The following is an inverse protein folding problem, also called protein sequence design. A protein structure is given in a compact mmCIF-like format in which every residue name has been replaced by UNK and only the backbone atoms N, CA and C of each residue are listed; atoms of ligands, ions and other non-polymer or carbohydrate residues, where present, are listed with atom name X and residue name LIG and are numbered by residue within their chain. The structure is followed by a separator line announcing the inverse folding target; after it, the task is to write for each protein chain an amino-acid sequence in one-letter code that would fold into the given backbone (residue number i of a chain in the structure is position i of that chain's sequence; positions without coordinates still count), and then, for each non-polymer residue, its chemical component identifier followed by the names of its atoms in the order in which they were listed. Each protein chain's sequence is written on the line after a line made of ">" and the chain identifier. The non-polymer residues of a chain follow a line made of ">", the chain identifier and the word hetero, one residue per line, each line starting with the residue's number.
data_IF_523327128744
#
_entry.id   IF_523327128744
#
_cell.length_a   1.000
_cell.length_b   1.000
_cell.length_c   1.000
_cell.angle_alpha   90.00
_cell.angle_beta   90.00
_cell.angle_gamma   90.00
#
_symmetry.space_group_name_H-M   'P 1'
#
loop_
_entity.id
_entity.type
_entity.pdbx_description
1 polymer ?
#
# COMPACT_ATOMS: atom_id res chain seq x y z
N UNK A 1 7.47 -14.40 0.27
CA UNK A 1 6.82 -13.96 0.70
C UNK A 1 7.36 -13.80 2.27
N UNK A 2 8.29 -14.10 2.84
CA UNK A 2 8.90 -13.99 4.17
C UNK A 2 9.48 -12.75 3.82
N UNK A 3 10.34 -12.24 3.37
CA UNK A 3 11.73 -11.72 3.69
C UNK A 3 11.05 -9.85 4.54
N UNK A 4 9.86 -9.37 4.14
CA UNK A 4 9.14 -8.13 4.43
C UNK A 4 8.94 -8.52 6.18
N UNK A 5 8.42 -9.16 6.12
CA UNK A 5 7.60 -9.65 7.71
C UNK A 5 8.41 -10.09 8.74
N UNK A 6 9.43 -10.87 8.24
CA UNK A 6 10.91 -11.32 8.99
C UNK A 6 11.61 -10.37 9.51
N UNK A 7 11.91 -9.42 8.40
CA UNK A 7 12.74 -7.61 8.55
C UNK A 7 11.65 -7.35 9.74
N UNK A 8 10.60 -7.24 9.65
CA UNK A 8 9.57 -6.33 10.08
C UNK A 8 9.26 -6.93 11.55
N UNK A 9 9.29 -8.17 11.63
CA UNK A 9 9.84 -8.96 13.07
C UNK A 9 10.44 -9.04 13.83
N UNK A 10 11.79 -8.65 13.35
CA UNK A 10 13.55 -8.43 13.79
C UNK A 10 13.36 -7.17 14.18
N UNK A 11 12.56 -5.96 13.98
CA UNK A 11 12.92 -4.38 13.71
C UNK A 11 12.14 -4.34 14.64
N UNK A 12 10.87 -4.89 14.96
CA UNK A 12 10.09 -4.71 16.42
C UNK A 12 10.44 -4.94 17.60
N UNK A 13 11.24 -6.32 17.58
CA UNK A 13 11.77 -6.92 18.59
C UNK A 13 13.10 -6.07 19.06
N UNK A 14 13.46 -5.56 17.82
CA UNK A 14 14.86 -4.73 18.33
C UNK A 14 14.22 -2.85 18.86
N UNK A 15 13.51 -2.58 18.49
CA UNK A 15 12.53 -1.96 18.79
C UNK A 15 12.56 -1.90 20.40
N UNK A 16 11.68 -2.92 21.34
CA UNK A 16 11.46 -2.93 23.01
C UNK A 16 12.85 -3.15 23.54
N UNK A 17 14.09 -3.34 22.95
CA UNK A 17 15.30 -3.57 23.35
C UNK A 17 16.36 -2.10 23.72
N UNK A 18 16.33 -1.47 22.79
CA UNK A 18 17.14 -0.76 22.25
C UNK A 18 16.65 0.81 21.60
N UNK A 19 16.57 2.36 22.47
CA UNK A 19 16.14 3.15 21.82
C UNK A 19 16.97 3.35 20.23
N UNK A 20 17.03 2.47 19.50
CA UNK A 20 17.79 2.75 17.62
C UNK A 20 16.64 2.18 17.18
N UNK A 21 16.27 3.38 16.11
CA UNK A 21 15.63 2.65 14.84
C UNK A 21 15.97 1.87 14.07
N UNK A 22 15.13 0.40 14.32
CA UNK A 22 15.57 -0.55 13.59
C UNK A 22 15.57 -0.31 12.30
N UNK A 23 16.80 -1.00 11.32
CA UNK A 23 17.15 -1.01 10.08
C UNK A 23 16.34 -2.29 9.20
N UNK A 24 15.34 -2.22 8.39
CA UNK A 24 14.93 -2.98 7.77
C UNK A 24 15.47 -2.69 6.43
N UNK A 25 16.12 -4.59 6.31
CA UNK A 25 16.60 -5.10 5.01
C UNK A 25 15.35 -5.79 3.83
N UNK A 26 15.14 -4.84 3.00
CA UNK A 26 14.24 -5.59 1.96
C UNK A 26 15.05 -6.77 1.55
N UNK A 27 15.24 -8.09 1.46
CA UNK A 27 15.29 -8.91 0.25
C UNK A 27 14.59 -9.79 -0.52
N UNK A 28 14.29 -8.78 -1.83
CA UNK A 28 13.50 -9.28 -2.90
C UNK A 28 13.63 -10.45 -3.01
N UNK A 29 12.82 -11.09 -2.91
CA UNK A 29 12.77 -12.61 -3.69
C UNK A 29 12.65 -12.26 -5.03
N UNK A 30 13.29 -12.33 -5.80
CA UNK A 30 13.25 -11.97 -7.36
C UNK A 30 12.66 -13.45 -7.81
N UNK A 31 11.11 -13.86 -7.38
CA UNK A 31 10.66 -14.89 -8.52
C UNK A 31 10.75 -14.46 -9.89
N UNK A 32 11.75 -15.25 -10.44
CA UNK A 32 12.34 -15.39 -11.82
C UNK A 32 11.50 -13.93 -12.73
N UNK A 33 13.05 -13.45 -13.46
CA UNK A 33 13.18 -12.96 -14.36
C UNK A 33 11.91 -11.69 -14.66
N UNK A 34 11.10 -11.09 -14.53
CA UNK A 34 10.64 -10.42 -15.12
C UNK A 34 10.25 -8.93 -14.25
N UNK A 35 11.33 -8.33 -14.75
CA UNK A 35 11.65 -7.14 -14.29
C UNK A 35 10.24 -6.17 -14.51
N UNK A 36 9.45 -5.95 -13.66
CA UNK A 36 8.55 -4.87 -13.76
C UNK A 36 8.81 -3.34 -13.20
N UNK A 37 10.29 -2.88 -13.55
CA UNK A 37 10.03 -1.81 -13.07
C UNK A 37 9.96 -0.55 -14.32
N UNK A 38 9.81 -1.06 -15.54
CA UNK A 38 8.76 -0.22 -16.52
C UNK A 38 7.88 0.09 -16.64
N UNK A 39 6.81 -1.28 -16.06
CA UNK A 39 5.53 -0.72 -16.05
C UNK A 39 5.15 -0.01 -14.92
N UNK A 40 5.93 0.00 -13.81
CA UNK A 40 5.97 0.46 -12.40
C UNK A 40 6.51 2.28 -12.92
N UNK A 41 7.50 2.50 -13.60
CA UNK A 41 7.34 3.85 -13.71
C UNK A 41 6.67 4.02 -14.82
N UNK A 42 6.25 3.39 -15.54
CA UNK A 42 4.97 3.87 -16.08
C UNK A 42 3.79 4.44 -15.75
N UNK A 43 3.81 3.66 -14.72
CA UNK A 43 2.01 3.60 -13.50
C UNK A 43 2.83 5.12 -12.83
N UNK A 44 4.31 5.00 -12.36
CA UNK A 44 4.02 6.43 -11.44
C UNK A 44 3.92 7.56 -12.57
N UNK A 45 4.52 8.01 -13.80
CA UNK A 45 4.39 8.86 -14.36
C UNK A 45 3.11 9.32 -14.46
N UNK A 46 1.78 8.34 -14.96
CA UNK A 46 0.71 8.64 -15.12
C UNK A 46 -0.26 8.56 -14.10
N UNK A 47 0.36 8.47 -12.87
CA UNK A 47 -0.30 8.77 -11.48
C UNK A 47 0.56 10.67 -11.16
N UNK A 48 1.82 10.92 -11.53
CA UNK A 48 1.98 12.25 -11.29
C UNK A 48 1.54 13.17 -12.29
N UNK A 49 1.52 12.43 -13.67
CA UNK A 49 0.67 13.63 -14.61
C UNK A 49 -0.97 13.63 -14.14
N UNK A 50 -1.77 12.62 -13.82
CA UNK A 50 -3.14 13.01 -13.11
C UNK A 50 -3.46 13.69 -11.64
N UNK A 51 -2.43 13.72 -11.17
CA UNK A 51 -1.88 14.46 -9.82
C UNK A 51 -1.65 15.65 -9.86
N UNK A 52 -1.15 16.17 -11.26
CA UNK A 52 -0.51 17.32 -11.31
C UNK A 52 -0.36 18.48 -9.80
N UNK A 53 -1.88 18.54 -9.73
CA UNK A 53 -1.92 19.62 -8.63
C UNK A 53 -1.86 19.27 -6.95
N UNK A 54 -1.43 18.24 -7.26
CA UNK A 54 -0.71 18.08 -5.36
C UNK A 54 0.46 17.60 -5.76
N UNK A 55 1.59 18.80 -4.54
CA UNK A 55 2.88 18.34 -4.34
C UNK A 55 3.16 17.36 -3.54
N UNK A 56 2.33 16.72 -2.64
CA UNK A 56 1.96 15.31 -1.99
C UNK A 56 0.87 14.81 -1.76
N UNK A 57 1.43 13.22 -2.49
CA UNK A 57 0.00 12.91 -2.71
C UNK A 57 -0.14 11.20 -2.52
N UNK A 58 -1.33 11.60 -1.47
CA UNK A 58 -2.17 9.92 -1.28
C UNK A 58 -3.36 9.53 -2.12
N UNK A 59 -2.24 8.01 -2.11
CA UNK A 59 -3.16 7.42 -3.23
C UNK A 59 -2.70 6.06 -2.92
N UNK A 60 -4.55 5.34 -3.17
CA UNK A 60 -4.76 4.28 -2.25
C UNK A 60 -4.25 2.91 -3.48
N UNK A 61 -4.18 2.02 -3.55
CA UNK A 61 -4.57 0.63 -4.27
C UNK A 61 -5.34 -0.44 -3.62
N UNK A 62 -6.06 -0.72 -4.85
CA UNK A 62 -7.25 -1.76 -4.28
C UNK A 62 -7.59 -2.79 -4.89
N UNK A 63 -7.58 -4.13 -4.38
CA UNK A 63 -8.10 -5.39 -5.38
C UNK A 63 -9.47 -5.31 -5.06
N UNK A 64 -10.38 -6.10 -6.04
CA UNK A 64 -11.42 -6.98 -6.16
C UNK A 64 -11.59 -8.02 -5.05
N UNK A 65 -10.42 -8.66 -5.13
CA UNK A 65 -10.40 -10.29 -4.35
C UNK A 65 -8.97 -9.97 -3.33
N UNK A 66 -8.75 -11.72 -3.01
CA UNK A 66 -7.75 -11.41 -2.31
C UNK A 66 -7.15 -12.21 -3.26
N UNK A 67 -5.36 -11.98 -3.65
CA UNK A 67 -4.32 -12.52 -3.92
C UNK A 67 -4.44 -11.92 -4.89
N UNK A 68 -4.84 -10.99 -5.60
CA UNK A 68 -5.16 -9.73 -6.97
C UNK A 68 -3.30 -9.52 -7.15
N UNK A 69 -3.01 -9.34 -5.90
CA UNK A 69 -1.35 -9.17 -5.85
C UNK A 69 -1.02 -7.37 -5.53
N UNK A 70 -2.27 -6.83 -4.90
CA UNK A 70 -1.84 -5.36 -4.71
C UNK A 70 -0.93 -4.69 -3.84
N UNK A 71 -0.54 -5.79 -2.73
CA UNK A 71 0.62 -5.35 -2.13
C UNK A 71 1.97 -5.57 -2.83
N UNK A 72 2.33 -6.54 -3.72
CA UNK A 72 3.55 -6.94 -4.97
C UNK A 72 3.41 -5.62 -5.80
N UNK A 73 2.66 -5.04 -6.06
CA UNK A 73 2.59 -3.81 -6.95
C UNK A 73 2.67 -2.78 -6.64
N UNK A 74 2.15 -2.23 -4.86
CA UNK A 74 2.57 -1.33 -4.34
C UNK A 74 3.84 -1.31 -3.66
N UNK A 75 4.85 -2.12 -3.09
CA UNK A 75 5.94 -2.42 -2.98
C UNK A 75 6.95 -2.07 -4.09
N UNK A 76 6.43 -2.59 -5.31
CA UNK A 76 7.32 -2.65 -6.43
C UNK A 76 7.07 -1.08 -7.42
N UNK A 77 5.52 -0.43 -7.24
CA UNK A 77 5.43 1.13 -7.41
C UNK A 77 6.42 1.86 -6.06
N UNK A 78 6.20 1.85 -5.31
CA UNK A 78 7.44 2.51 -3.77
C UNK A 78 8.69 2.42 -4.23
N UNK A 79 9.03 1.32 -4.40
CA UNK A 79 10.75 1.43 -4.94
C UNK A 79 11.02 2.20 -6.16
N UNK A 80 10.20 1.76 -6.84
CA UNK A 80 10.51 3.01 -8.42
C UNK A 80 10.41 4.68 -8.17
N UNK A 81 9.31 4.71 -7.12
CA UNK A 81 9.40 6.12 -6.51
C UNK A 81 10.74 6.33 -5.65
N UNK A 82 10.89 5.94 -4.91
CA UNK A 82 12.43 6.27 -4.27
C UNK A 82 13.36 5.93 -5.01
N UNK A 83 13.86 5.13 -6.08
CA UNK A 83 14.66 5.03 -6.58
C UNK A 83 15.16 5.58 -7.89
N UNK A 84 13.93 5.91 -8.74
CA UNK A 84 14.00 6.61 -10.04
C UNK A 84 13.72 8.22 -9.16
N UNK A 85 13.12 8.27 -8.71
CA UNK A 85 12.22 9.95 -8.40
C UNK A 85 13.01 10.51 -7.22
N UNK A 86 13.60 9.97 -6.67
CA UNK A 86 13.82 10.03 -5.05
C UNK A 86 12.93 11.00 -4.26
N UNK A 87 11.57 10.11 -4.41
CA UNK A 87 10.74 10.62 -3.60
C UNK A 87 10.91 10.16 -1.94
N UNK A 88 10.20 10.76 -1.10
CA UNK A 88 10.25 9.93 0.29
C UNK A 88 8.98 9.39 0.51
N UNK A 89 8.39 8.00 0.76
CA UNK A 89 7.06 7.18 0.30
C UNK A 89 7.06 6.42 1.27
N UNK A 90 5.58 6.74 2.02
CA UNK A 90 5.14 5.79 3.01
C UNK A 90 4.38 5.23 2.54
N UNK A 91 4.20 4.04 3.45
CA UNK A 91 3.32 2.34 2.57
C UNK A 91 2.29 2.45 3.55
N UNK A 92 1.44 2.52 3.94
CA UNK A 92 0.26 2.09 5.13
C UNK A 92 -0.53 0.99 4.62
N UNK A 93 -0.10 -0.36 5.67
CA UNK A 93 -1.13 -1.36 5.71
C UNK A 93 -2.42 -1.12 6.30
N UNK A 94 -3.11 -1.08 5.26
CA UNK A 94 -4.59 -1.18 5.39
C UNK A 94 -5.47 -2.36 5.33
N UNK A 95 -4.84 -4.11 5.68
CA UNK A 95 -5.15 -4.95 5.68
C UNK A 95 -5.19 -5.68 7.32
N UNK A 96 -5.77 -4.38 8.09
CA UNK A 96 -5.95 -5.20 9.83
C UNK A 96 -6.75 -6.51 10.11
N UNK A 97 -7.71 -6.73 8.95
CA UNK A 97 -8.53 -7.67 10.09
C UNK A 97 -8.36 -8.92 9.04
N UNK A 98 -7.00 -8.97 8.38
CA UNK A 98 -6.90 -10.25 7.67
C UNK A 98 -6.36 -11.41 8.96
N UNK A 99 -7.09 -12.08 8.84
CA UNK A 99 -6.73 -13.30 10.08
C UNK A 99 -5.36 -14.22 9.75
N UNK A 100 -5.26 -14.20 8.24
CA UNK A 100 -4.43 -15.14 7.75
C UNK A 100 -3.36 -13.92 7.42
N UNK A 101 -3.00 -12.93 7.78
CA UNK A 101 -1.94 -11.59 7.79
C UNK A 101 -1.62 -12.15 9.21
N UNK A 102 -2.38 -12.07 10.77
CA UNK A 102 -1.74 -12.01 11.56
C UNK A 102 -1.43 -13.24 12.07
N UNK A 103 -1.94 -14.48 11.56
CA UNK A 103 -0.70 -15.92 11.94
C UNK A 103 0.85 -16.09 11.18
N UNK A 104 0.95 -15.08 10.01
CA UNK A 104 2.03 -15.47 9.23
C UNK A 104 3.05 -14.19 9.86
N UNK A 105 2.38 -13.26 11.01
CA UNK A 105 3.08 -11.95 11.59
C UNK A 105 3.08 -11.97 12.97
N UNK A 106 4.35 -12.66 13.64
CA UNK A 106 4.73 -12.78 14.85
C UNK A 106 4.62 -11.47 14.97
N UNK A 107 4.49 -10.14 14.37
CA UNK A 107 5.26 -8.92 14.82
C UNK A 107 3.85 -7.71 15.82
N UNK A 108 4.50 -7.88 16.97
CA UNK A 108 3.51 -7.27 18.10
C UNK A 108 4.35 -5.74 17.72
N UNK A 109 3.90 -5.03 16.66
CA UNK A 109 4.28 -3.61 17.12
C UNK A 109 3.13 -2.69 17.76
N UNK A 110 3.82 -2.60 18.73
CA UNK A 110 2.82 -1.45 20.15
C UNK A 110 1.97 -0.57 19.23
N UNK A 111 2.65 0.13 18.39
CA UNK A 111 1.84 1.37 17.86
C UNK A 111 2.08 0.87 15.98
N UNK A 112 0.59 1.22 15.35
CA UNK A 112 0.63 1.12 14.34
C UNK A 112 0.05 2.75 13.37
N UNK A 113 0.08 2.68 12.52
CA UNK A 113 -0.61 3.95 11.71
C UNK A 113 -2.20 4.56 12.59
N UNK A 114 -2.88 3.33 12.60
CA UNK A 114 -4.28 3.74 13.38
C UNK A 114 -4.03 4.42 14.63
N UNK A 115 -3.13 3.99 15.51
CA UNK A 115 -2.86 4.56 16.87
C UNK A 115 -2.65 5.93 16.55
N UNK A 116 -2.04 6.72 15.56
CA UNK A 116 -2.12 7.82 14.99
C UNK A 116 -3.29 8.88 15.21
N UNK A 117 -4.23 8.20 14.58
CA UNK A 117 -5.20 9.13 14.92
C UNK A 117 -6.23 9.72 16.24
N UNK A 118 -5.42 8.86 17.44
CA UNK A 118 -5.85 9.40 18.42
C UNK A 118 -4.81 9.94 19.38
N UNK A 119 -3.51 9.47 19.05
CA UNK A 119 -2.64 10.01 19.96
C UNK A 119 -1.32 10.88 18.66
N UNK A 120 -1.89 12.23 18.51
CA UNK A 120 -0.56 12.70 17.23
C UNK A 120 0.54 13.24 17.84
N UNK A 121 1.07 12.58 19.16
CA UNK A 121 2.60 12.99 19.42
C UNK A 121 3.34 11.53 18.86
N UNK A 122 2.80 10.44 18.50
CA UNK A 122 3.55 9.24 18.10
C UNK A 122 3.95 8.83 16.76
N UNK A 123 3.89 9.86 15.96
CA UNK A 123 3.83 9.74 14.13
C UNK A 123 5.15 8.94 13.99
N UNK A 124 6.39 9.29 14.88
CA UNK A 124 7.57 8.89 14.76
C UNK A 124 7.54 7.25 15.55
N UNK A 125 6.90 6.81 16.25
CA UNK A 125 6.97 5.28 17.13
C UNK A 125 6.08 3.97 15.85
N UNK A 126 5.41 4.78 14.72
CA UNK A 126 4.18 4.04 14.15
C UNK A 126 4.69 3.80 12.88
N UNK A 127 5.38 4.13 12.04
CA UNK A 127 6.28 3.70 11.30
C UNK A 127 7.65 3.23 10.95
N UNK A 128 8.28 2.37 10.02
CA UNK A 128 9.61 2.07 10.54
C UNK A 128 10.62 2.16 8.72
N UNK A 129 11.23 2.74 8.81
CA UNK A 129 12.51 2.81 7.20
C UNK A 129 12.84 2.00 7.10
N UNK A 130 12.91 1.54 5.89
CA UNK A 130 13.10 0.76 4.48
C UNK A 130 14.84 0.53 4.68
N UNK A 131 15.69 -0.29 5.10
CA UNK A 131 17.25 -0.07 5.22
C UNK A 131 17.51 1.91 5.35
N UNK A 132 18.47 1.97 4.17
CA UNK A 132 18.94 3.28 4.25
C UNK A 132 18.27 4.16 3.09
N UNK A 133 16.94 3.79 2.47
CA UNK A 133 16.34 4.24 1.88
C UNK A 133 15.25 5.54 2.14
N UNK A 134 14.77 5.94 1.13
CA UNK A 134 13.60 7.06 1.91
C UNK A 134 12.34 5.94 1.43
N UNK A 135 12.42 4.69 1.89
CA UNK A 135 10.89 4.30 1.92
C UNK A 135 10.91 4.03 3.49
N UNK A 136 9.66 4.12 3.79
CA UNK A 136 8.84 3.78 5.43
C UNK A 136 7.76 2.93 4.95
N UNK A 137 7.66 2.40 5.64
CA UNK A 137 6.53 1.40 6.26
C UNK A 137 5.53 1.41 7.71
N UNK A 138 4.31 1.43 7.61
CA UNK A 138 3.55 1.90 8.72
C UNK A 138 2.70 0.34 8.80
N UNK A 139 2.61 -0.60 9.59
CA UNK A 139 2.10 -1.87 10.11
C UNK A 139 0.95 -1.07 11.02
N UNK A 140 -0.53 -2.33 10.66
CA UNK A 140 -1.48 -2.36 11.41
C UNK A 140 -0.56 -2.34 13.01
N UNK A 141 -1.29 -1.69 14.20
CA UNK A 141 -1.19 -2.45 15.54
C UNK A 141 -1.51 -3.52 15.75
N UNK A 142 -1.73 -3.85 16.85
CA UNK A 142 -2.54 -5.57 17.56
C UNK A 142 -3.27 -5.00 18.17
N UNK A 143 -2.97 -3.68 18.55
CA UNK A 143 -4.71 -3.03 19.36
C UNK A 143 -5.34 -2.65 18.19
N UNK A 144 -5.37 -2.18 17.19
CA UNK A 144 -5.85 -1.67 16.02
C UNK A 144 -7.51 -3.07 15.89
N UNK A 145 -7.91 -4.40 16.65
CA UNK A 145 -8.88 -5.20 16.49
C UNK A 145 -9.58 -4.71 17.46
N UNK A 146 -9.11 -3.30 18.29
CA UNK A 146 -10.06 -3.41 19.63
C UNK A 146 -10.24 -1.67 19.31
N UNK A 147 -10.05 -1.13 18.22
CA UNK A 147 -10.61 -0.14 18.26
C UNK A 147 -11.65 -0.04 17.44
N UNK A 148 -12.64 0.81 17.28
CA UNK A 148 -13.97 1.32 16.36
C UNK A 148 -13.54 1.51 15.02
N UNK A 149 -14.16 0.98 14.14
CA UNK A 149 -14.49 1.86 13.02
C UNK A 149 -14.03 2.95 12.99
N UNK A 150 -13.31 3.70 12.10
CA UNK A 150 -13.09 5.34 12.31
C UNK A 150 -14.11 5.79 11.89
N UNK A 151 -14.30 6.53 12.83
CA UNK A 151 -16.10 7.22 13.11
C UNK A 151 -15.86 9.02 12.38
N UNK A 152 -14.29 9.15 12.89
CA UNK A 152 -14.17 10.54 12.89
C UNK A 152 -13.53 10.98 11.89
N UNK A 153 -13.61 11.77 10.96
CA UNK A 153 -13.49 12.12 9.38
C UNK A 153 -12.57 13.12 9.86
N UNK A 154 -12.50 14.21 10.89
CA UNK A 154 -11.92 15.22 10.74
C UNK A 154 -10.29 14.77 11.83
N UNK A 155 -10.55 13.55 12.33
CA UNK A 155 -9.16 12.94 12.85
C UNK A 155 -8.38 12.87 11.49
N UNK A 156 -9.13 11.87 10.68
CA UNK A 156 -8.50 11.32 9.28
C UNK A 156 -7.58 12.08 8.92
N UNK A 157 -8.19 13.60 8.79
CA UNK A 157 -8.38 14.84 7.43
C UNK A 157 -6.62 15.27 8.08
N UNK A 158 -6.58 15.66 9.47
CA UNK A 158 -5.48 15.94 10.41
C UNK A 158 -4.25 15.25 10.26
N UNK A 159 -4.45 13.72 10.31
CA UNK A 159 -3.64 12.85 10.20
C UNK A 159 -3.20 12.79 8.75
N UNK A 160 -3.76 12.63 7.53
CA UNK A 160 -3.55 12.69 6.40
C UNK A 160 -2.43 14.28 6.17
N UNK A 161 -3.00 14.93 6.50
CA UNK A 161 -1.92 16.59 6.64
C UNK A 161 -0.65 16.44 6.76
N UNK A 162 -0.86 15.92 8.10
CA UNK A 162 0.44 15.38 9.31
C UNK A 162 1.33 14.98 7.91
N UNK A 163 1.10 13.51 7.69
CA UNK A 163 2.26 12.76 6.91
C UNK A 163 2.01 13.76 5.35
N UNK A 164 1.02 13.89 4.83
CA UNK A 164 1.53 14.66 3.45
C UNK A 164 2.77 16.13 3.82
N UNK A 165 2.68 15.92 4.93
CA UNK A 165 4.23 17.32 5.12
C UNK A 165 5.28 16.73 5.54
N UNK A 166 4.91 15.21 5.46
CA UNK A 166 6.42 14.66 5.92
C UNK A 166 7.24 13.83 4.90
N UNK A 167 5.95 13.12 4.06
CA UNK A 167 6.20 12.23 2.71
C UNK A 167 5.96 12.76 1.46
N UNK A 168 6.69 12.76 0.18
CA UNK A 168 6.08 13.42 -1.16
C UNK A 168 5.09 12.47 -1.67
N UNK A 169 5.16 10.83 -0.94
CA UNK A 169 4.24 9.87 -1.71
C UNK A 169 3.24 9.44 -0.45
N UNK A 170 2.24 9.26 0.08
CA UNK A 170 1.72 7.78 0.79
C UNK A 170 0.99 6.85 0.26
N UNK A 171 1.24 6.02 0.32
CA UNK A 171 0.34 4.40 -0.53
C UNK A 171 0.02 4.07 0.89
N UNK A 172 -1.39 3.96 0.34
CA UNK A 172 -2.65 2.77 1.27
C UNK A 172 -2.62 1.51 0.30
N UNK A 173 -2.08 0.35 1.11
CA UNK A 173 -2.27 -0.90 0.77
C UNK A 173 -3.72 -1.33 1.29
N UNK A 174 -4.63 -1.59 0.40
CA UNK A 174 -5.61 -1.93 0.50
C UNK A 174 -6.27 -3.36 0.21
N UNK A 175 -5.71 -4.80 0.21
CA UNK A 175 -5.10 -5.82 0.12
C UNK A 175 -6.29 -6.46 0.03
N UNK A 176 -7.40 -6.64 1.16
CA UNK A 176 -7.87 -7.11 1.60
C UNK A 176 -9.79 -7.36 1.48
N UNK A 177 -10.14 -8.68 1.61
CA UNK A 177 -11.74 -9.10 0.95
C UNK A 177 -12.03 -8.42 2.31
N UNK A 178 -11.93 -9.17 3.48
CA UNK A 178 -12.33 -8.63 4.61
C UNK A 178 -12.57 -7.43 4.77
N UNK A 179 -11.74 -6.33 4.41
CA UNK A 179 -11.75 -5.05 4.62
C UNK A 179 -12.28 -4.15 3.59
N UNK A 180 -13.27 -4.39 2.40
CA UNK A 180 -13.51 -4.10 1.23
C UNK A 180 -14.28 -2.85 1.92
N UNK A 181 -15.57 -2.93 2.07
CA UNK A 181 -16.35 -1.95 3.45
C UNK A 181 -15.41 -0.62 3.93
N UNK A 182 -14.27 -0.67 4.08
CA UNK A 182 -13.68 -0.20 5.34
C UNK A 182 -12.81 0.91 3.64
N UNK A 183 -11.94 -0.18 3.05
CA UNK A 183 -11.28 -0.08 2.08
C UNK A 183 -12.09 1.21 0.58
N UNK A 184 -13.35 1.08 0.82
CA UNK A 184 -14.19 1.98 -0.02
C UNK A 184 -14.56 3.38 0.49
N UNK A 185 -14.48 3.18 1.97
CA UNK A 185 -14.79 4.43 2.85
C UNK A 185 -13.76 5.07 2.83
N UNK A 186 -12.17 4.56 2.62
CA UNK A 186 -11.06 5.52 2.40
C UNK A 186 -10.80 6.01 1.96
N UNK A 187 -11.56 5.86 0.22
CA UNK A 187 -11.42 5.37 -0.73
C UNK A 187 -11.29 7.40 -1.57
N UNK A 188 -12.64 8.18 -0.63
CA UNK A 188 -12.50 9.42 -0.31
C UNK A 188 -12.00 10.34 0.09
N UNK A 189 -11.08 10.14 1.12
CA UNK A 189 -10.06 10.88 1.44
C UNK A 189 -8.79 11.03 0.98
N UNK A 190 -8.66 9.81 0.09
CA UNK A 190 -7.36 9.68 -0.51
C UNK A 190 -7.45 11.10 -2.29
N UNK A 191 -6.10 11.39 -2.64
CA UNK A 191 -6.30 11.93 -4.13
C UNK A 191 -6.60 10.97 -4.95
N UNK A 192 -6.24 9.63 -5.05
CA UNK A 192 -6.56 8.24 -6.34
C UNK A 192 -6.45 7.01 -5.58
N UNK A 193 -7.43 6.71 -6.60
CA UNK A 193 -7.55 5.07 -6.06
C UNK A 193 -7.16 4.29 -7.78
N UNK A 194 -6.04 3.26 -7.46
CA UNK A 194 -5.89 2.27 -8.55
C UNK A 194 -5.93 1.22 -7.85
N UNK A 195 -6.90 0.71 -8.94
CA UNK A 195 -7.55 -0.52 -8.91
C UNK A 195 -6.35 -1.96 -9.48
N UNK A 196 -6.23 -2.87 -8.60
CA UNK A 196 -5.68 -3.93 -9.40
C UNK A 196 -6.38 -5.08 -9.00
N UNK A 197 -6.63 -5.73 -10.48
CA UNK A 197 -7.23 -6.79 -10.71
C UNK A 197 -6.62 -8.11 -11.44
N UNK A 198 -6.81 -9.22 -11.16
CA UNK A 198 -5.95 -10.25 -11.61
C UNK A 198 -6.45 -10.57 -13.00
N UNK A 199 -6.46 -10.36 -13.90
CA UNK A 199 -6.38 -11.05 -15.52
C UNK A 199 -7.37 -12.04 -16.01
N UNK A 200 -8.01 -11.94 -16.60
CA UNK A 200 -8.56 -13.52 -16.67
C UNK A 200 -9.61 -14.41 -15.24
N UNK A 201 -9.12 -13.78 -14.22
CA UNK A 201 -9.77 -14.13 -13.31
C UNK A 201 -10.93 -13.20 -12.54
N UNK A 202 -10.64 -11.98 -12.54
CA UNK A 202 -11.81 -11.18 -12.12
C UNK A 202 -12.45 -10.40 -13.16
N UNK A 203 -14.06 -11.33 -12.33
CA UNK A 203 -14.94 -10.94 -13.78
C UNK A 203 -15.17 -9.63 -14.00
N UNK A 204 -15.37 -9.18 -15.00
CA UNK A 204 -16.26 -7.53 -15.02
C UNK A 204 -17.28 -6.71 -14.05
N UNK A 205 -18.46 -8.02 -14.20
CA UNK A 205 -19.19 -6.85 -13.32
C UNK A 205 -18.97 -6.95 -11.28
N UNK A 206 -17.81 -8.13 -11.03
CA UNK A 206 -17.03 -7.61 -9.72
C UNK A 206 -16.54 -6.32 -9.59
N UNK A 207 -15.98 -6.04 -10.89
CA UNK A 207 -14.86 -4.99 -10.83
C UNK A 207 -15.74 -3.70 -11.31
N UNK A 208 -16.68 -3.52 -11.71
CA UNK A 208 -17.56 -2.82 -12.10
C UNK A 208 -18.35 -2.36 -10.97
N UNK A 209 -19.08 -3.37 -10.05
CA UNK A 209 -19.57 -3.29 -8.72
C UNK A 209 -18.51 -2.65 -7.77
N UNK A 210 -17.52 -2.66 -7.55
CA UNK A 210 -16.19 -1.82 -6.46
C UNK A 210 -16.38 -0.65 -7.49
N UNK A 211 -15.99 -0.15 -8.60
CA UNK A 211 -16.39 0.68 -9.18
C UNK A 211 -17.00 1.95 -8.41
N UNK A 212 -18.46 1.38 -8.93
CA UNK A 212 -19.38 2.14 -8.85
C UNK A 212 -19.44 2.19 -7.19
N UNK A 213 -19.56 1.28 -6.66
CA UNK A 213 -19.13 1.42 -5.15
C UNK A 213 -18.27 3.36 -4.73
N UNK A 214 -16.93 2.95 -5.06
CA UNK A 214 -15.89 3.74 -5.01
C UNK A 214 -16.52 5.37 -5.21
N UNK A 215 -17.09 5.09 -6.63
CA UNK A 215 -17.48 7.06 -7.02
C UNK A 215 -18.68 6.89 -6.41
N UNK A 216 -19.87 6.15 -5.95
CA UNK A 216 -20.93 6.76 -5.56
C UNK A 216 -20.35 7.44 -3.79
N UNK A 217 -19.12 6.70 -3.10
CA UNK A 217 -18.67 7.01 -2.17
C UNK A 217 -17.97 8.41 -2.01
N UNK A 218 -17.79 8.90 -3.58
CA UNK A 218 -16.70 10.12 -3.42
C UNK A 218 -15.41 10.07 -4.36
N UNK A 219 -15.02 8.70 -3.75
CA UNK A 219 -13.79 8.42 -4.89
C UNK A 219 -13.37 8.47 -5.92
N UNK A 220 -12.16 8.69 -6.39
CA UNK A 220 -11.95 8.90 -7.56
C UNK A 220 -10.78 7.91 -8.09
N UNK A 221 -11.15 7.06 -8.91
CA UNK A 221 -10.16 6.31 -9.61
C UNK A 221 -9.58 6.85 -10.82
N UNK A 222 -8.35 6.60 -10.86
CA UNK A 222 -7.06 7.12 -11.66
C UNK A 222 -6.64 6.20 -12.06
N UNK A 223 -6.42 5.25 -12.08
CA UNK A 223 -5.83 3.97 -12.69
C UNK A 223 -6.50 2.31 -12.83
N UNK A 224 -6.44 1.60 -13.79
CA UNK A 224 -6.94 0.28 -13.48
C UNK A 224 -5.27 -0.50 -13.43
N UNK A 225 -4.66 -1.64 -12.85
CA UNK A 225 -3.59 -2.77 -13.42
C UNK A 225 -4.36 -3.57 -13.20
N UNK A 226 -4.40 -4.03 -14.69
CA UNK A 226 -4.54 -5.72 -14.98
C UNK A 226 -3.16 -6.46 -14.36
N UNK A 227 -2.89 -7.41 -13.18
CA UNK A 227 -1.70 -7.59 -12.96
C UNK A 227 -1.96 -9.38 -13.59
N UNK A 228 -0.69 -9.86 -13.17
CA UNK A 228 -0.84 -11.76 -13.27
C UNK A 228 -1.66 -12.43 -15.04
N UNK A 229 -1.61 -10.82 -15.57
CA UNK A 229 -1.18 -11.35 -17.70
C UNK A 229 -1.16 -12.67 -17.77
N UNK A 230 -1.24 -13.63 -18.48
CA UNK A 230 -0.28 -14.30 -18.92
C UNK A 230 -0.25 -14.55 -20.38
N UNK A 231 0.85 -14.48 -21.09
CA UNK A 231 1.01 -14.30 -22.37
C UNK A 231 1.07 -16.06 -22.85
N UNK A 232 0.20 -16.22 -23.43
CA UNK A 232 0.21 -17.75 -24.38
C UNK A 232 0.98 -17.78 -25.43
N UNK A 233 0.96 -16.87 -26.23
CA UNK A 233 2.13 -16.34 -27.37
C UNK A 233 3.53 -16.02 -26.85
N UNK A 234 4.65 -16.50 -27.13
CA UNK A 234 5.56 -16.17 -26.96
C UNK A 234 6.04 -15.09 -27.59
N UNK A 235 6.63 -14.32 -27.17
CA UNK A 235 7.16 -12.56 -27.43
C UNK A 235 8.07 -12.32 -28.93
N UNK A 236 8.26 -13.58 -29.03
CA UNK A 236 9.11 -13.08 -30.73
C UNK A 236 7.58 -13.60 -31.50
N UNK A 237 6.40 -13.82 -31.08
CA UNK A 237 5.69 -13.88 -32.25
C UNK A 237 4.70 -12.48 -32.17
N UNK A 238 4.81 -12.21 -31.02
CA UNK A 238 3.97 -10.24 -30.69
C UNK A 238 4.51 -9.54 -31.61
N UNK A 239 6.70 -9.55 -31.64
CA UNK A 239 6.86 -8.48 -32.20
C UNK A 239 7.19 -9.20 -34.03
N UNK A 240 6.51 -9.61 -34.63
CA UNK A 240 5.90 -9.84 -35.83
C UNK A 240 4.49 -9.27 -36.68
N UNK A 241 3.88 -9.18 -35.57
CA UNK A 241 2.28 -8.82 -35.90
C UNK A 241 2.80 -6.85 -35.53
#
# INVERSE_FOLDING_TARGET
>A
MSNIYEALEQACREKTSSGVKPELSLHTDVARGISLNSEMAYLHSQVEFLLTNNSNKLIQFMGARRGEGVSTIVREFAKVAVERHGKSVLILDAAYQDPARKININVTCEYGWLDLMEEGELIDKAFFRIGNSNLYFAPVSIQASLVPPVKDLSMTVNLWNKLKDRFDLIIIDSSSDANITESIAMSRNVDGVVLVLEAEKTRREVAKNIKNKILANGGSIIGVVLNKRRYYIPDFLYRKL
#
